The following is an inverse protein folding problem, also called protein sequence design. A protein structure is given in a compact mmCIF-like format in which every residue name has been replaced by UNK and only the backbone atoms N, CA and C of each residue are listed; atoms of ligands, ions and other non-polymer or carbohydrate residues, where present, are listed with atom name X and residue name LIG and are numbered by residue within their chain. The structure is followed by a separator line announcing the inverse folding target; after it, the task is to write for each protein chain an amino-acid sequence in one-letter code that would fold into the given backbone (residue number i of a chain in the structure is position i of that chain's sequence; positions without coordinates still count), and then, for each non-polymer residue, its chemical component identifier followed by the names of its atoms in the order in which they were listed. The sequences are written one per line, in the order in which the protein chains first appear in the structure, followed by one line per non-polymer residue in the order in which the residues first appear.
data_IF_952427921759
#
_entry.id   IF_952427921759
#
_cell.length_a   1.000
_cell.length_b   1.000
_cell.length_c   1.000
_cell.angle_alpha   90.00
_cell.angle_beta   90.00
_cell.angle_gamma   90.00
#
_symmetry.space_group_name_H-M   'P 1'
#
loop_
_entity.id
_entity.type
_entity.pdbx_description
1 polymer ?
#
# COMPACT_ATOMS: atom_id res chain seq x y z
N UNK A 1 -10.65 -7.39 -2.74
CA UNK A 1 -10.07 -8.28 -4.11
C UNK A 1 -8.45 -8.49 -2.87
N UNK A 2 -8.12 -9.66 -2.90
CA UNK A 2 -6.72 -10.01 -2.48
C UNK A 2 -5.69 -9.61 -3.65
N UNK A 3 -4.39 -9.23 -3.62
CA UNK A 3 -3.28 -8.79 -4.69
C UNK A 3 -3.18 -9.85 -5.45
N UNK A 4 -3.37 -11.43 -4.75
CA UNK A 4 -3.04 -12.25 -5.98
C UNK A 4 -4.38 -12.43 -7.09
N UNK A 5 -5.70 -12.29 -6.66
CA UNK A 5 -6.56 -12.24 -7.74
C UNK A 5 -6.32 -10.83 -8.47
N UNK A 6 -6.19 -9.81 -7.72
CA UNK A 6 -5.54 -8.43 -8.94
C UNK A 6 -4.50 -8.79 -9.98
N UNK A 7 -3.68 -9.15 -9.81
CA UNK A 7 -2.53 -10.02 -10.55
C UNK A 7 -3.47 -10.74 -11.40
N UNK A 8 -4.00 -11.75 -11.44
CA UNK A 8 -4.91 -12.87 -12.31
C UNK A 8 -5.53 -11.94 -12.84
N UNK A 9 -6.52 -11.26 -12.55
CA UNK A 9 -7.38 -10.27 -13.22
C UNK A 9 -6.76 -9.35 -14.06
N UNK A 10 -5.08 -8.81 -13.72
CA UNK A 10 -4.55 -7.56 -14.74
C UNK A 10 -4.17 -9.05 -16.31
N UNK A 11 -3.55 -9.78 -15.54
CA UNK A 11 -2.84 -10.84 -16.37
C UNK A 11 -3.94 -10.90 -17.60
N UNK A 12 -5.18 -11.54 -16.86
CA UNK A 12 -6.34 -11.77 -17.97
C UNK A 12 -6.87 -10.81 -19.05
N UNK A 13 -6.51 -9.72 -18.33
CA UNK A 13 -6.74 -8.44 -18.74
C UNK A 13 -6.22 -8.04 -20.53
N UNK A 14 -7.49 -7.74 -21.25
CA UNK A 14 -7.54 -7.09 -22.90
C UNK A 14 -5.57 -6.32 -23.25
N UNK A 15 -5.91 -5.05 -22.28
CA UNK A 15 -4.07 -4.41 -21.92
C UNK A 15 -3.41 -5.17 -21.96
N UNK A 16 -3.15 -5.97 -21.12
CA UNK A 16 -1.96 -6.94 -20.56
C UNK A 16 -1.83 -7.70 -21.99
N UNK A 17 -2.61 -8.59 -21.93
CA UNK A 17 -2.64 -9.45 -23.86
C UNK A 17 -1.92 -8.45 -24.37
N UNK A 18 -2.52 -7.32 -24.74
CA UNK A 18 -1.90 -6.22 -26.00
C UNK A 18 -0.90 -5.54 -25.79
N UNK A 19 0.12 -5.64 -24.53
CA UNK A 19 1.39 -5.70 -23.87
C UNK A 19 0.58 -3.80 -24.06
N UNK A 20 0.00 -3.20 -23.28
CA UNK A 20 -0.82 -1.72 -22.98
C UNK A 20 -0.01 -0.96 -21.77
N UNK A 21 0.19 -2.13 -20.72
CA UNK A 21 0.75 -1.76 -19.83
C UNK A 21 2.50 -1.37 -19.93
N UNK A 22 2.56 -0.17 -19.23
CA UNK A 22 4.25 0.09 -19.45
C UNK A 22 4.98 -0.59 -18.26
N UNK A 23 4.22 -0.86 -17.36
CA UNK A 23 4.86 -1.83 -15.96
C UNK A 23 4.85 -3.03 -16.21
N UNK A 24 5.72 -4.13 -15.78
CA UNK A 24 5.22 -5.49 -15.49
C UNK A 24 4.02 -5.99 -14.47
N UNK A 25 3.61 -6.84 -14.79
CA UNK A 25 2.25 -7.10 -14.17
C UNK A 25 2.46 -8.53 -13.50
N UNK A 26 2.99 -9.09 -12.56
CA UNK A 26 3.92 -10.39 -12.11
C UNK A 26 3.27 -10.53 -10.74
N UNK A 27 3.09 -11.40 -10.35
CA UNK A 27 3.17 -11.83 -8.37
C UNK A 27 4.70 -11.51 -7.85
N UNK A 28 4.77 -10.62 -6.40
CA UNK A 28 5.46 -10.27 -6.04
C UNK A 28 6.14 -8.65 -6.72
N UNK A 29 5.49 -7.90 -7.86
CA UNK A 29 5.90 -6.91 -7.76
C UNK A 29 4.67 -5.49 -7.31
N UNK A 30 4.77 -4.75 -7.10
CA UNK A 30 4.22 -3.51 -6.30
C UNK A 30 3.65 -3.10 -7.81
N UNK A 31 2.05 -2.99 -7.37
CA UNK A 31 0.92 -2.36 -8.60
C UNK A 31 1.65 -0.92 -8.87
N UNK A 32 1.44 -0.50 -10.13
CA UNK A 32 1.50 0.52 -10.04
C UNK A 32 0.23 1.32 -11.01
N UNK A 33 0.21 2.99 -10.67
CA UNK A 33 -0.99 3.74 -11.05
C UNK A 33 -1.90 3.35 -12.01
N UNK A 34 -0.94 2.67 -13.61
CA UNK A 34 -2.10 2.62 -14.37
C UNK A 34 -2.87 1.14 -14.26
N UNK A 35 -2.07 0.01 -13.23
CA UNK A 35 -2.85 -1.06 -12.83
C UNK A 35 -4.38 -1.00 -12.13
N UNK A 36 -3.97 -0.10 -10.96
CA UNK A 36 -4.84 0.39 -9.87
C UNK A 36 -5.77 1.38 -10.87
N UNK A 37 -5.59 2.03 -11.39
CA UNK A 37 -6.45 3.06 -12.31
C UNK A 37 -7.22 2.08 -13.54
N UNK A 38 -7.17 1.21 -13.76
CA UNK A 38 -7.56 0.44 -14.96
C UNK A 38 -8.32 -0.92 -14.12
N UNK A 39 -8.02 -1.45 -12.85
CA UNK A 39 -9.09 -1.84 -11.75
C UNK A 39 -10.09 -0.73 -11.38
N UNK A 40 -9.64 -0.25 -10.85
CA UNK A 40 -11.59 0.73 -10.78
C UNK A 40 -11.99 1.31 -11.80
N UNK A 41 -11.45 1.94 -12.63
CA UNK A 41 -12.01 2.60 -13.66
C UNK A 41 -12.99 1.72 -14.38
N UNK A 42 -12.05 0.30 -15.12
CA UNK A 42 -12.58 -0.48 -15.81
C UNK A 42 -12.96 -1.80 -15.74
N UNK A 43 -12.14 -2.09 -14.84
CA UNK A 43 -12.59 -3.84 -14.36
C UNK A 43 -13.80 -3.69 -13.32
N UNK A 44 -13.46 -2.97 -12.35
CA UNK A 44 -14.56 -2.34 -11.27
C UNK A 44 -15.63 -1.41 -11.78
N UNK A 45 -15.60 -0.18 -11.99
CA UNK A 45 -15.94 0.54 -12.03
C UNK A 45 -16.79 1.31 -11.06
N UNK A 46 -15.56 0.99 -9.85
CA UNK A 46 -15.62 1.86 -8.36
C UNK A 46 -14.86 1.73 -7.79
N UNK A 47 -14.90 2.15 -6.40
CA UNK A 47 -13.31 1.79 -5.19
C UNK A 47 -13.12 0.38 -5.24
N UNK A 48 -11.86 0.01 -4.97
CA UNK A 48 -11.06 -1.22 -4.48
C UNK A 48 -10.65 -1.41 -3.42
N UNK A 49 -10.63 -2.19 -2.53
CA UNK A 49 -9.68 -2.45 -1.77
C UNK A 49 -9.31 -3.84 -2.11
N UNK A 50 -7.45 -3.16 -2.00
CA UNK A 50 -6.68 -4.79 -2.02
C UNK A 50 -6.47 -4.71 -0.93
N UNK A 51 -6.23 -6.45 -0.67
CA UNK A 51 -5.68 -7.22 0.60
C UNK A 51 -4.34 -8.08 0.50
N UNK A 52 -3.89 -8.52 1.49
CA UNK A 52 -2.89 -9.74 1.07
C UNK A 52 -1.80 -9.06 0.27
N UNK A 53 -1.26 -8.27 -0.11
CA UNK A 53 -0.19 -7.83 -0.61
C UNK A 53 1.38 -8.57 -0.07
N UNK A 54 2.41 -9.50 -1.29
CA UNK A 54 3.33 -10.40 -0.88
C UNK A 54 4.22 -9.33 0.43
N UNK A 55 4.25 -10.49 1.62
CA UNK A 55 5.66 -9.30 2.64
C UNK A 55 6.76 -8.95 2.07
N UNK A 56 7.44 -9.44 1.25
CA UNK A 56 8.72 -8.97 0.50
C UNK A 56 8.71 -7.27 0.06
N UNK A 57 7.56 -7.02 -0.50
CA UNK A 57 7.47 -5.58 -1.07
C UNK A 57 6.38 -4.67 -0.20
N UNK A 58 6.38 -4.91 1.04
CA UNK A 58 5.34 -4.59 2.12
C UNK A 58 6.48 -4.42 3.36
N UNK A 59 6.16 -3.38 4.25
CA UNK A 59 7.06 -2.55 5.52
C UNK A 59 7.10 -4.03 6.32
N UNK A 60 8.15 -4.03 6.81
CA UNK A 60 8.54 -5.15 8.34
C UNK A 60 7.27 -4.97 9.58
N UNK A 61 6.71 -3.87 10.05
CA UNK A 61 5.54 -4.31 11.01
C UNK A 61 4.44 -4.66 10.29
N UNK A 62 4.14 -5.00 8.70
CA UNK A 62 2.73 -5.29 8.33
C UNK A 62 2.70 -7.01 9.03
N UNK A 63 1.89 -7.60 9.63
CA UNK A 63 1.51 -8.72 9.73
C UNK A 63 1.32 -9.84 9.03
N UNK A 64 2.45 -11.00 9.69
CA UNK A 64 2.33 -12.06 8.54
C UNK A 64 1.21 -13.02 8.79
N UNK A 65 0.59 -13.07 7.38
CA UNK A 65 -0.44 -13.95 6.94
C UNK A 65 -0.09 -15.36 7.13
N UNK A 66 -1.12 -15.86 7.78
CA UNK A 66 -0.87 -17.44 8.14
C UNK A 66 -0.38 -18.50 6.51
N UNK A 67 -0.36 -17.64 5.56
CA UNK A 67 0.21 -18.44 3.92
C UNK A 67 1.70 -18.62 3.98
N UNK A 68 2.51 -17.64 5.14
CA UNK A 68 4.16 -17.72 4.73
C UNK A 68 4.41 -16.79 3.98
N UNK A 69 3.70 -16.41 2.92
CA UNK A 69 3.80 -15.54 1.52
C UNK A 69 3.64 -13.79 1.34
N UNK A 70 1.98 -13.89 2.16
CA UNK A 70 1.41 -12.14 2.28
C UNK A 70 1.53 -11.53 3.64
N UNK A 71 1.40 -10.53 3.75
CA UNK A 71 1.16 -9.44 4.86
C UNK A 71 -0.54 -9.25 5.04
N UNK A 72 -0.86 -9.04 6.20
CA UNK A 72 -2.14 -8.38 6.58
C UNK A 72 -1.97 -6.92 6.05
N UNK A 73 -1.97 -6.16 4.63
CA UNK A 73 -2.03 -5.51 3.82
C UNK A 73 -2.86 -5.22 3.43
N UNK A 74 -3.69 -3.77 3.09
CA UNK A 74 -4.27 -3.53 2.19
C UNK A 74 -4.68 -1.74 2.28
N UNK A 75 -5.20 -1.72 0.63
CA UNK A 75 -4.94 -0.06 -0.05
C UNK A 75 -5.95 -0.40 -0.63
N UNK A 76 -6.45 0.75 -0.41
CA UNK A 76 -8.02 1.51 -0.75
C UNK A 76 -7.31 2.67 -1.87
N UNK A 77 -8.32 1.98 -3.26
CA UNK A 77 -7.77 2.08 -4.53
C UNK A 77 -9.42 3.41 -5.19
N UNK A 78 -9.18 4.47 -5.81
CA UNK A 78 -10.63 5.31 -6.08
C UNK A 78 -10.23 5.29 -7.70
N UNK A 79 -11.36 5.99 -8.28
CA UNK A 79 -10.96 6.56 -9.16
C UNK A 79 -10.38 7.95 -9.30
N UNK A 80 -9.87 7.86 -10.71
CA UNK A 80 -8.80 8.84 -10.83
C UNK A 80 -7.59 9.39 -10.30
N UNK A 81 -7.64 8.97 -9.28
CA UNK A 81 -5.75 9.01 -8.08
C UNK A 81 -5.61 7.95 -8.25
N UNK A 82 -6.22 7.02 -7.72
CA UNK A 82 -5.21 5.43 -7.59
C UNK A 82 -5.45 5.06 -5.98
N UNK A 83 -4.47 4.96 -5.31
CA UNK A 83 -4.07 4.85 -3.73
C UNK A 83 -5.22 5.90 -3.22
N UNK A 84 -5.53 6.33 -2.02
CA UNK A 84 -5.91 7.26 -1.37
C UNK A 84 -5.71 6.49 0.52
N UNK A 85 -5.98 5.99 0.74
CA UNK A 85 -5.47 4.92 2.27
C UNK A 85 -4.63 3.58 1.90
N UNK A 86 -3.56 3.72 2.83
CA UNK A 86 -2.77 2.89 2.77
C UNK A 86 -2.94 1.97 4.31
N UNK A 87 -3.16 0.89 4.43
CA UNK A 87 -2.90 0.33 6.40
C UNK A 87 -2.73 -1.10 6.22
N UNK A 88 -2.62 -1.43 7.69
CA UNK A 88 -2.66 -3.10 7.33
C UNK A 88 -2.70 -3.51 9.14
N UNK A 89 -2.95 -4.37 9.75
CA UNK A 89 -2.75 -5.18 10.53
C UNK A 89 -1.61 -5.47 10.70
N UNK A 90 -1.23 -4.58 12.57
CA UNK A 90 0.64 -4.87 12.76
C UNK A 90 0.72 -5.83 12.91
N UNK A 91 2.05 -6.58 12.90
CA UNK A 91 2.78 -8.15 13.44
C UNK A 91 3.05 -8.07 15.07
N UNK A 92 1.65 -8.75 15.98
CA UNK A 92 1.83 -8.62 17.21
C UNK A 92 2.38 -9.55 18.22
N UNK A 93 3.26 -10.37 17.08
CA UNK A 93 3.81 -11.35 17.61
C UNK A 93 5.52 -10.73 17.88
N UNK A 94 5.96 -10.42 19.16
CA UNK A 94 7.45 -10.60 19.32
C UNK A 94 8.32 -11.22 18.34
N UNK A 95 8.29 -12.09 18.53
CA UNK A 95 9.58 -13.27 17.52
C UNK A 95 9.56 -13.20 16.29
N UNK A 96 8.22 -12.69 16.03
CA UNK A 96 7.65 -12.45 14.34
C UNK A 96 8.28 -11.40 14.04
N UNK A 97 7.86 -10.23 14.71
CA UNK A 97 8.23 -8.97 14.38
C UNK A 97 9.97 -8.73 14.86
N UNK A 98 10.94 -9.31 15.61
CA UNK A 98 11.92 -9.33 15.72
C UNK A 98 12.88 -9.89 14.47
N UNK A 99 12.42 -11.33 14.06
CA UNK A 99 12.71 -11.85 12.48
C UNK A 99 12.54 -10.62 11.68
N UNK A 100 11.27 -10.05 11.45
CA UNK A 100 11.04 -8.86 10.14
C UNK A 100 11.98 -7.83 10.45
N UNK A 101 12.18 -7.31 11.48
CA UNK A 101 13.54 -6.58 11.86
C UNK A 101 14.46 -6.67 11.19
N UNK A 102 15.49 -7.74 11.44
CA UNK A 102 16.34 -8.90 11.15
C UNK A 102 16.68 -8.69 9.87
N UNK A 103 15.73 -9.20 8.81
CA UNK A 103 14.76 -9.45 7.18
C UNK A 103 15.28 -8.09 6.88
N UNK A 104 14.27 -7.06 7.40
CA UNK A 104 14.72 -5.70 6.87
C UNK A 104 16.00 -4.93 7.33
N UNK A 105 16.85 -5.39 8.27
CA UNK A 105 18.12 -4.92 8.33
C UNK A 105 17.98 -3.65 9.35
N UNK A 106 17.01 -3.58 10.53
CA UNK A 106 16.63 -3.00 11.03
C UNK A 106 17.02 -3.20 12.55
N UNK A 107 17.98 -2.56 12.99
CA UNK A 107 18.68 -2.59 14.08
C UNK A 107 17.35 -2.88 15.50
N UNK A 108 17.81 -3.38 16.17
CA UNK A 108 16.39 -3.52 17.65
C UNK A 108 16.98 -2.39 18.30
N UNK A 109 18.13 -1.80 18.15
CA UNK A 109 17.82 -1.07 19.50
C UNK A 109 17.49 0.46 19.23
N UNK A 110 17.31 0.45 17.73
CA UNK A 110 16.70 2.12 16.99
C UNK A 110 14.98 1.64 17.04
N UNK A 111 14.76 0.64 17.61
CA UNK A 111 13.14 0.13 17.45
C UNK A 111 12.39 -0.10 18.71
N UNK A 112 13.60 -0.12 19.93
CA UNK A 112 13.52 -1.29 21.33
C UNK A 112 12.00 -0.62 22.12
N UNK A 113 11.76 0.84 21.76
CA UNK A 113 10.67 1.12 22.59
C UNK A 113 9.41 0.32 21.63
N UNK A 114 9.32 0.71 20.02
CA UNK A 114 8.70 -0.45 19.75
C UNK A 114 8.18 -1.44 20.01
N UNK A 115 9.65 -2.45 19.96
CA UNK A 115 9.39 -3.68 20.40
C UNK A 115 8.86 -3.90 21.76
N UNK A 116 8.88 -3.03 22.82
CA UNK A 116 8.50 -3.33 24.16
C UNK A 116 6.72 -3.17 23.92
N UNK A 117 6.02 -2.73 22.61
CA UNK A 117 4.91 -2.68 22.77
C UNK A 117 4.02 -4.40 22.33
N UNK A 118 4.98 -5.36 22.20
CA UNK A 118 4.82 -5.75 21.99
C UNK A 118 4.93 -7.24 23.04
N UNK A 119 5.63 -6.90 24.76
CA UNK A 119 6.29 -7.28 25.33
C UNK A 119 4.74 -7.26 26.77
N UNK A 120 3.85 -6.58 27.14
CA UNK A 120 3.32 -6.00 27.74
C UNK A 120 1.69 -5.96 27.70
N UNK A 121 1.77 -7.16 27.43
CA UNK A 121 -0.30 -7.13 27.12
C UNK A 121 -0.19 -6.62 25.93
N UNK A 122 0.12 -7.21 24.56
CA UNK A 122 0.54 -6.77 23.13
C UNK A 122 -1.64 -6.83 22.93
N UNK A 123 -1.58 -6.51 21.71
CA UNK A 123 -3.26 -7.11 21.32
C UNK A 123 -2.64 -6.87 19.72
N UNK A 124 -4.06 -7.52 19.20
CA UNK A 124 -4.17 -7.47 17.60
C UNK A 124 -4.71 -5.71 17.46
N UNK A 125 -3.54 -5.05 16.09
CA UNK A 125 -4.62 -3.97 16.42
C UNK A 125 -4.37 -3.60 14.88
N UNK A 126 -4.49 -2.42 14.26
CA UNK A 126 -4.85 -2.36 12.95
C UNK A 126 -4.62 -0.44 12.66
N UNK A 127 -4.21 -0.32 11.20
CA UNK A 127 -4.18 0.81 11.40
C UNK A 127 -4.17 1.28 9.92
N UNK A 128 -4.30 2.40 9.25
CA UNK A 128 -3.90 3.29 8.39
C UNK A 128 -3.85 4.46 8.31
N UNK A 129 -3.00 5.07 7.20
CA UNK A 129 -2.56 6.12 6.70
C UNK A 129 -3.39 6.76 5.58
N UNK A 130 -3.76 7.95 5.02
CA UNK A 130 -4.29 8.59 4.40
C UNK A 130 -3.92 9.87 4.03
N UNK A 131 -3.59 10.14 2.56
CA UNK A 131 -2.53 11.18 2.16
C UNK A 131 -4.37 12.38 1.91
N UNK A 132 -4.17 13.14 2.78
CA UNK A 132 -4.76 14.74 3.34
C UNK A 132 -5.16 15.19 1.71
N UNK A 133 -3.81 15.65 1.24
CA UNK A 133 -4.11 16.19 -0.13
C UNK A 133 -4.46 15.95 -1.26
N UNK A 134 -4.32 14.25 -1.22
CA UNK A 134 -4.91 13.11 -2.05
C UNK A 134 -6.32 13.03 -1.95
N UNK A 135 -6.96 13.32 -0.74
CA UNK A 135 -8.01 13.46 -0.46
C UNK A 135 -9.15 14.86 -0.58
N UNK A 136 -8.71 15.71 -0.71
CA UNK A 136 -9.07 17.16 -1.25
C UNK A 136 -8.85 17.29 -2.65
N UNK A 137 -7.88 16.88 -3.10
CA UNK A 137 -7.96 16.44 -4.92
C UNK A 137 -9.13 15.77 -5.28
N UNK A 138 -9.45 14.13 -4.82
CA UNK A 138 -10.63 14.00 -5.47
C UNK A 138 -11.58 14.60 -5.00
N UNK A 139 -11.94 15.14 -3.67
CA UNK A 139 -13.22 15.86 -3.51
C UNK A 139 -13.38 16.95 -4.37
N UNK A 140 -12.21 17.79 -4.88
CA UNK A 140 -12.58 18.97 -5.69
C UNK A 140 -12.09 18.67 -6.83
N UNK A 141 -12.22 18.02 -7.49
CA UNK A 141 -11.74 16.98 -8.88
C UNK A 141 -10.43 17.84 -9.69
N UNK A 142 -9.40 18.39 -8.75
CA UNK A 142 -8.35 18.63 -9.16
C UNK A 142 -7.20 17.74 -9.63
N UNK A 143 -6.71 18.04 -10.51
CA UNK A 143 -5.67 16.73 -11.40
C UNK A 143 -3.87 16.99 -10.67
N UNK A 144 -4.11 18.38 -10.34
CA UNK A 144 -2.59 18.73 -9.61
C UNK A 144 -2.50 18.24 -8.01
N UNK A 145 -1.87 17.75 -7.63
CA UNK A 145 -1.50 17.74 -5.93
C UNK A 145 -0.95 19.27 -5.09
N UNK A 146 -0.01 20.06 -6.26
CA UNK A 146 0.27 21.24 -5.77
C UNK A 146 -1.14 22.02 -5.75
N UNK A 147 -2.08 22.18 -6.62
CA UNK A 147 -3.53 22.86 -6.01
C UNK A 147 -4.57 22.78 -5.11
N UNK A 148 -4.08 21.73 -4.40
CA UNK A 148 -4.80 21.78 -3.58
C UNK A 148 -4.19 21.88 -1.72
N UNK A 149 -2.85 22.57 -1.88
CA UNK A 149 -2.41 23.06 -0.53
C UNK A 149 -2.01 24.32 -0.97
N UNK A 150 -1.85 24.99 0.15
CA UNK A 150 -1.73 26.76 0.36
C UNK A 150 0.03 26.86 -0.64
N UNK A 151 0.60 26.26 -0.32
CA UNK A 151 1.92 26.89 -0.61
C UNK A 151 2.83 25.20 -0.87
N UNK A 152 2.77 24.38 -1.71
CA UNK A 152 3.44 23.13 -2.04
C UNK A 152 4.83 22.94 -2.03
N UNK A 153 5.29 22.21 -1.56
CA UNK A 153 6.95 22.33 -1.73
C UNK A 153 7.33 20.53 -2.33
N UNK A 154 8.47 21.19 -3.48
CA UNK A 154 8.08 20.01 -4.72
C UNK A 154 10.26 20.35 -5.13
N UNK A 155 10.42 19.30 -5.47
CA UNK A 155 11.90 19.59 -6.03
C UNK A 155 12.15 20.79 -6.62
N UNK A 156 13.29 21.24 -6.31
CA UNK A 156 13.76 22.86 -6.63
C UNK A 156 12.67 23.79 -6.62
N UNK A 157 11.67 23.74 -5.57
CA UNK A 157 10.28 24.72 -4.87
C UNK A 157 9.96 24.36 -3.86
N UNK A 158 10.73 25.55 -3.17
CA UNK A 158 10.53 25.93 -1.44
C UNK A 158 9.82 27.59 -1.37
N UNK A 159 9.35 28.15 -2.44
CA UNK A 159 8.59 29.45 -2.22
C UNK A 159 7.25 29.43 -1.78
N UNK A 160 6.18 30.62 -2.01
CA UNK A 160 4.83 30.43 -1.44
C UNK A 160 4.31 30.36 -2.31
#
# INVERSE_FOLDING_TARGET
MTYTEVIDTLIRSKPYKKKKFKFPVEWGVDLQSEHERWLVEKHVGGPVIVTDYPAEIKAFYMRQNDDGKTVAAMDVLVPGIGELIGGSQREERLDILKKKCADFNIPEDHVWWYLETRKFGSAKHCGFGMGFERLVMYATGMSNIRDVIPFPRTPLSAEF
#
